data_IF_336537604800
#
_entry.id   IF_336537604800
#
_cell.length_a   1.000
_cell.length_b   1.000
_cell.length_c   1.000
_cell.angle_alpha   90.00
_cell.angle_beta   90.00
_cell.angle_gamma   90.00
#
_symmetry.space_group_name_H-M   'P 1'
#
loop_
_entity.id
_entity.type
_entity.pdbx_description
1 polymer ?
#
# COMPACT_ATOMS: atom_id res chain seq x y z
N UNK A 1 3.67 8.17 -2.02
CA UNK A 1 3.46 6.56 -1.17
C UNK A 1 3.46 7.20 0.32
N UNK A 2 3.85 7.82 0.75
CA UNK A 2 3.45 8.17 2.12
C UNK A 2 1.57 7.86 2.89
N UNK A 3 0.74 8.62 2.15
CA UNK A 3 -0.65 8.17 2.45
C UNK A 3 -1.15 6.73 1.91
N UNK A 4 -0.42 5.81 1.09
CA UNK A 4 -0.40 4.36 0.99
C UNK A 4 -0.20 3.34 2.38
N UNK A 5 1.43 4.00 2.85
CA UNK A 5 2.37 3.45 3.51
C UNK A 5 1.45 3.64 4.98
N UNK A 6 0.65 4.47 5.37
CA UNK A 6 -0.09 5.06 6.55
C UNK A 6 -1.42 4.12 6.25
N UNK A 7 -2.18 3.89 4.96
CA UNK A 7 -3.21 3.80 4.78
C UNK A 7 -3.19 2.06 4.76
N UNK A 8 -2.45 1.38 4.70
CA UNK A 8 -2.17 0.14 4.47
C UNK A 8 -1.40 -0.71 5.25
N UNK A 9 -0.27 0.00 6.02
CA UNK A 9 0.40 -0.38 6.68
C UNK A 9 0.71 0.01 8.46
N UNK A 10 -0.30 1.48 8.09
CA UNK A 10 0.07 2.08 9.63
C UNK A 10 1.94 3.03 9.78
N UNK A 11 2.31 2.79 8.94
CA UNK A 11 3.65 3.24 9.02
C UNK A 11 4.19 4.55 8.40
N UNK A 12 5.50 5.09 8.21
CA UNK A 12 5.57 6.16 6.95
C UNK A 12 6.62 5.27 5.95
N UNK A 13 6.67 6.11 5.20
CA UNK A 13 6.97 5.52 3.67
C UNK A 13 8.83 5.55 4.33
N UNK A 14 8.91 6.83 5.04
CA UNK A 14 10.78 6.41 5.48
C UNK A 14 10.77 5.03 5.87
N UNK A 15 10.20 4.13 6.23
CA UNK A 15 10.27 3.16 7.56
C UNK A 15 9.26 1.55 6.99
N UNK A 16 9.19 1.25 5.50
CA UNK A 16 8.65 0.45 5.12
C UNK A 16 9.70 -0.27 4.42
N UNK A 17 9.49 -1.34 4.66
CA UNK A 17 10.13 -2.91 4.49
C UNK A 17 9.90 -2.98 2.99
N UNK A 18 11.10 -3.71 2.92
CA UNK A 18 11.13 -4.61 1.05
C UNK A 18 10.01 -5.00 0.78
N UNK A 19 9.31 -5.86 1.04
CA UNK A 19 8.26 -6.60 1.16
C UNK A 19 6.60 -5.51 1.28
N UNK A 20 6.70 -4.41 2.29
CA UNK A 20 5.86 -3.17 2.06
C UNK A 20 5.98 -1.97 1.14
N UNK A 21 7.43 -1.92 0.33
CA UNK A 21 7.34 -1.08 -0.71
C UNK A 21 7.16 -1.79 -2.19
N UNK A 22 7.43 -3.27 -2.19
CA UNK A 22 6.90 -3.73 -3.19
C UNK A 22 5.52 -3.83 -3.59
N UNK A 23 4.66 -4.26 -2.54
CA UNK A 23 3.56 -4.18 -2.53
C UNK A 23 2.83 -2.72 -2.75
N UNK A 24 3.61 -1.50 -2.39
CA UNK A 24 2.93 -0.31 -2.92
C UNK A 24 3.34 -0.19 -4.15
N UNK A 25 4.71 -0.20 -4.53
CA UNK A 25 4.54 -0.30 -5.97
C UNK A 25 3.76 -1.03 -6.95
N UNK A 26 3.30 -2.29 -6.36
CA UNK A 26 2.18 -3.39 -7.03
C UNK A 26 1.13 -2.69 -7.50
N UNK A 27 0.41 -2.02 -6.46
CA UNK A 27 -0.59 -1.29 -6.35
C UNK A 27 -0.64 -0.32 -6.90
N UNK A 28 -0.04 0.98 -7.39
CA UNK A 28 0.43 1.97 -8.34
C UNK A 28 0.33 1.27 -9.64
N UNK A 29 0.81 0.25 -10.24
CA UNK A 29 0.28 -0.12 -11.35
C UNK A 29 -1.23 -0.92 -11.83
N UNK A 30 -1.99 -1.20 -10.69
CA UNK A 30 -3.42 -1.74 -11.05
C UNK A 30 -4.10 -1.42 -9.64
N UNK A 31 -4.76 -0.30 -9.33
CA UNK A 31 -4.98 -0.23 -7.48
C UNK A 31 -6.32 -0.70 -7.84
N UNK A 32 -7.03 -0.86 -9.11
CA UNK A 32 -8.54 -1.72 -8.75
C UNK A 32 -8.12 -3.22 -8.08
N UNK A 33 -7.13 -4.06 -8.35
CA UNK A 33 -6.43 -5.38 -8.91
C UNK A 33 -5.38 -5.77 -7.62
N UNK A 34 -4.84 -4.76 -7.14
CA UNK A 34 -3.66 -5.14 -6.44
C UNK A 34 -4.20 -4.44 -5.27
N UNK A 35 -5.16 -3.52 -5.01
CA UNK A 35 -5.55 -2.65 -3.74
C UNK A 35 -5.38 -3.64 -2.36
N UNK A 36 -5.01 -3.60 -1.56
CA UNK A 36 -4.96 -4.34 -0.38
C UNK A 36 -5.95 -3.92 0.59
N UNK A 37 -7.27 -3.12 0.39
CA UNK A 37 -8.28 -2.89 0.76
C UNK A 37 -9.40 -3.78 1.22
N UNK A 38 -9.08 -4.69 0.53
CA UNK A 38 -10.06 -6.20 0.62
C UNK A 38 -9.44 -7.38 0.41
N UNK A 39 -9.32 -8.61 0.94
CA UNK A 39 -8.78 -9.59 1.37
C UNK A 39 -8.52 -10.26 -0.25
N UNK A 40 -9.81 -10.26 -0.67
CA UNK A 40 -9.78 -10.65 -2.52
C UNK A 40 -8.34 -10.34 -3.70
N UNK A 41 -8.14 -9.39 -3.05
CA UNK A 41 -7.04 -8.69 -3.77
C UNK A 41 -5.90 -8.93 -3.47
N UNK A 42 -5.35 -9.73 -2.23
CA UNK A 42 -4.28 -10.44 -1.36
C UNK A 42 -3.37 -11.22 -2.24
N UNK A 43 -3.80 -11.92 -2.92
CA UNK A 43 -3.17 -13.23 -3.77
C UNK A 43 -2.82 -12.23 -5.30
N UNK A 44 -3.74 -11.50 -5.71
CA UNK A 44 -3.13 -11.08 -6.67
C UNK A 44 -1.64 -9.66 -6.53
N UNK A 45 -2.17 -9.17 -5.51
CA UNK A 45 -0.99 -7.87 -4.75
C UNK A 45 0.48 -9.04 -4.31
N UNK A 46 0.21 -9.99 -3.88
CA UNK A 46 1.44 -10.91 -3.48
C UNK A 46 2.13 -11.06 -4.94
N UNK A 47 1.49 -11.99 -5.99
CA UNK A 47 2.15 -12.10 -6.84
C UNK A 47 2.75 -11.21 -7.74
N UNK A 48 2.19 -9.87 -7.79
CA UNK A 48 2.78 -9.18 -8.58
C UNK A 48 3.70 -8.61 -7.09
N UNK A 49 4.14 -7.99 -6.71
CA UNK A 49 5.25 -8.01 -5.15
C UNK A 49 5.88 -8.88 -5.03
N UNK A 50 6.08 -10.58 -5.44
CA UNK A 50 7.37 -11.04 -5.12
C UNK A 50 7.61 -10.79 -6.88
N UNK A 51 7.62 -10.73 -7.88
CA UNK A 51 7.93 -10.01 -8.69
C UNK A 51 8.82 -8.91 -9.08
N UNK A 52 8.05 -7.83 -8.26
CA UNK A 52 8.77 -6.80 -8.13
C UNK A 52 10.04 -7.05 -6.92
N UNK A 53 9.75 -7.60 -5.75
CA UNK A 53 11.18 -7.97 -5.30
C UNK A 53 12.33 -8.96 -6.11
N UNK A 54 12.16 -9.74 -6.83
CA UNK A 54 12.69 -10.18 -7.80
C UNK A 54 13.40 -9.12 -8.32
N UNK A 55 13.00 -8.45 -9.17
CA UNK A 55 13.62 -7.08 -9.89
C UNK A 55 14.90 -6.79 -8.91
N UNK A 56 14.10 -6.52 -7.90
CA UNK A 56 14.93 -5.40 -6.97
C UNK A 56 16.47 -5.77 -6.50
N UNK A 57 16.22 -7.69 -6.44
CA UNK A 57 17.32 -8.28 -5.75
C UNK A 57 17.78 -8.64 -7.21
N UNK A 58 17.57 -8.57 -8.63
CA UNK A 58 18.74 -8.85 -9.51
C UNK A 58 19.16 -7.30 -10.01
N UNK A 59 18.54 -6.07 -9.66
CA UNK A 59 18.99 -5.11 -9.36
C UNK A 59 19.99 -4.72 -8.49
N UNK A 60 20.24 -5.55 -7.75
CA UNK A 60 21.25 -5.49 -6.31
C UNK A 60 21.13 -3.95 -5.26
N UNK A 61 19.72 -3.99 -5.20
CA UNK A 61 18.80 -3.26 -4.20
C UNK A 61 18.70 -3.80 -2.77
N UNK A 62 18.75 -5.48 -2.90
CA UNK A 62 18.39 -6.56 -1.86
C UNK A 62 19.85 -7.32 -2.25
N UNK A 63 20.14 -7.34 -0.73
CA UNK A 63 20.94 -9.22 -0.81
C UNK A 63 20.13 -10.21 -0.64
N UNK A 64 20.66 -11.15 -0.70
CA UNK A 64 19.77 -12.68 -0.77
C UNK A 64 18.92 -12.87 1.00
N UNK A 65 19.64 -12.26 1.77
CA UNK A 65 18.87 -12.28 2.85
C UNK A 65 17.42 -11.88 2.99
N UNK A 66 17.60 -10.09 2.69
CA UNK A 66 16.67 -9.62 2.62
C UNK A 66 15.35 -9.65 1.25
N UNK A 67 16.09 -10.25 0.18
CA UNK A 67 15.08 -11.32 -0.50
C UNK A 67 14.37 -12.03 -0.05
N UNK A 68 14.91 -13.04 0.41
CA UNK A 68 14.43 -14.57 1.17
C UNK A 68 13.50 -14.17 2.20
N UNK A 69 13.73 -12.99 3.67
CA UNK A 69 12.65 -12.71 4.17
C UNK A 69 11.69 -11.86 3.73
N UNK A 70 11.78 -11.20 2.54
CA UNK A 70 10.72 -10.12 1.97
C UNK A 70 9.82 -11.30 1.10
N UNK A 71 10.23 -11.94 0.44
CA UNK A 71 9.24 -13.12 -0.02
C UNK A 71 8.72 -13.72 0.98
N UNK A 72 9.33 -14.16 1.80
CA UNK A 72 8.61 -14.77 3.13
C UNK A 72 7.32 -14.10 3.63
N UNK A 73 7.67 -12.92 4.01
CA UNK A 73 6.27 -11.82 4.13
C UNK A 73 5.74 -12.67 4.02
N UNK A 74 4.44 -12.87 4.71
CA UNK A 74 2.83 -12.90 4.05
C UNK A 74 2.12 -11.30 3.60
N UNK A 75 1.02 -12.06 2.74
CA UNK A 75 0.09 -10.37 2.48
C UNK A 75 -0.90 -10.83 2.83
N UNK A 76 -1.64 -10.29 4.02
CA UNK A 76 -2.81 -11.02 4.43
C UNK A 76 -3.42 -9.81 5.71
N UNK A 77 -4.40 -10.17 6.54
CA UNK A 77 -4.56 -9.47 7.62
C UNK A 77 -3.66 -9.41 9.15
N UNK A 78 -2.83 -10.32 9.19
CA UNK A 78 -2.01 -9.89 9.77
C UNK A 78 -0.57 -8.66 9.71
N UNK A 79 -0.54 -8.38 7.77
CA UNK A 79 0.77 -7.44 7.62
C UNK A 79 0.01 -6.71 7.04
N UNK A 80 -1.73 -6.21 6.52
CA UNK A 80 -2.29 -5.34 5.98
C UNK A 80 -2.66 -4.72 7.22
N UNK A 81 -2.50 -3.31 7.32
CA UNK A 81 -3.69 -2.68 8.45
C UNK A 81 -4.87 -1.86 7.34
N UNK A 82 -5.75 -2.01 8.05
CA UNK A 82 -6.80 -1.12 7.74
C UNK A 82 -7.66 0.28 8.65
N UNK A 83 -6.17 1.15 7.91
CA UNK A 83 -6.56 2.34 8.85
C UNK A 83 -7.16 3.14 8.07
N UNK A 84 -7.86 4.41 8.69
CA UNK A 84 -8.55 5.10 8.38
C UNK A 84 -7.99 6.37 7.33
N UNK A 85 -8.19 6.43 6.29
CA UNK A 85 -7.26 7.63 5.35
C UNK A 85 -7.54 8.53 6.16
N UNK A 86 -6.10 9.51 6.24
CA UNK A 86 -5.71 11.08 7.05
C UNK A 86 -5.50 11.64 6.30
N UNK A 87 -6.69 11.52 4.83
CA UNK A 87 -6.25 12.62 3.89
C UNK A 87 -7.68 12.74 3.30
N UNK A 88 -8.39 13.77 2.31
CA UNK A 88 -9.47 14.21 1.87
C UNK A 88 -11.10 14.72 2.40
N UNK A 89 -11.58 15.05 2.19
CA UNK A 89 -12.37 15.56 2.76
C UNK A 89 -13.40 15.08 4.09
N UNK A 90 -13.54 13.53 3.63
CA UNK A 90 -13.56 12.36 4.68
C UNK A 90 -12.50 12.72 5.77
N UNK A 91 -11.85 13.27 6.04
CA UNK A 91 -11.25 13.94 7.32
C UNK A 91 -10.48 15.22 7.35
N UNK A 92 -11.66 15.90 6.75
CA UNK A 92 -11.65 17.36 7.51
C UNK A 92 -12.58 18.06 8.15
N UNK A 93 -12.33 18.56 9.22
CA UNK A 93 -13.12 18.81 10.30
C UNK A 93 -14.53 18.81 9.94
N UNK A 94 -15.78 18.96 10.87
CA UNK A 94 -16.79 18.74 10.71
C UNK A 94 -17.41 20.11 9.93
N UNK A 95 -17.30 21.37 9.87
CA UNK A 95 -17.40 22.32 9.31
C UNK A 95 -17.03 22.64 8.38
N UNK A 96 -16.23 21.98 7.65
CA UNK A 96 -15.44 21.60 6.15
C UNK A 96 -16.33 20.51 5.46
N UNK A 97 -16.57 19.73 6.02
CA UNK A 97 -16.81 18.34 5.02
C UNK A 97 -18.30 18.40 4.51
N UNK A 98 -18.91 19.26 4.56
CA UNK A 98 -20.35 19.05 3.45
C UNK A 98 -19.81 20.83 2.06
N UNK A 99 -19.03 21.40 2.31
CA UNK A 99 -18.40 22.45 1.33
C UNK A 99 -17.63 21.99 1.01
N UNK A 100 -16.58 20.67 1.23
CA UNK A 100 -15.48 19.54 0.72
C UNK A 100 -16.37 19.09 -0.43
N UNK A 101 -17.10 17.88 0.36
CA UNK A 101 -18.01 17.17 -0.94
C UNK A 101 -18.84 17.83 -1.85
N UNK A 102 -19.39 18.89 -1.21
CA UNK A 102 -20.28 19.53 -2.51
C UNK A 102 -19.08 19.68 -3.79
N UNK A 103 -17.80 20.28 -3.48
CA UNK A 103 -16.85 20.82 -4.35
C UNK A 103 -16.31 19.68 -5.04
N UNK A 104 -16.78 18.47 -4.19
CA UNK A 104 -15.90 17.35 -4.96
C UNK A 104 -16.95 16.86 -6.42
N UNK A 105 -18.09 16.87 -5.90
CA UNK A 105 -19.50 16.21 -6.33
C UNK A 105 -20.31 17.26 -7.28
N UNK A 106 -19.24 18.78 -7.70
CA UNK A 106 -19.95 19.10 -8.79
C UNK A 106 -19.36 19.94 -10.01
N UNK A 107 -17.94 18.93 -10.16
CA UNK A 107 -17.05 18.71 -11.31
C UNK A 107 -16.86 17.14 -11.86
#
# INVERSE_FOLDING_TARGET
MEAGAQRYFGTSAKDVTPAQAASLIAIVQNPSKNGLYSPDNFAANKARRDVILGWMYAQGHLDKEQYDEAIATPVDETTVSQNAPRSGCSSAPVEFRFPCDYALKTI
#
